data_IF_302145610485
#
_entry.id   IF_302145610485
#
_cell.length_a   1.000
_cell.length_b   1.000
_cell.length_c   1.000
_cell.angle_alpha   90.00
_cell.angle_beta   90.00
_cell.angle_gamma   90.00
#
_symmetry.space_group_name_H-M   'P 1'
#
loop_
_entity.id
_entity.type
_entity.pdbx_description
1 polymer ?
#
# COMPACT_ATOMS: atom_id res chain seq x y z
N UNK A 1 24.17 -14.13 -0.55
CA UNK A 1 23.74 -13.01 0.07
C UNK A 1 22.18 -13.23 0.11
N UNK A 2 21.32 -12.63 1.23
CA UNK A 2 20.20 -13.19 1.59
C UNK A 2 19.17 -12.04 0.65
N UNK A 3 18.82 -13.01 -0.33
CA UNK A 3 17.26 -12.92 -1.13
C UNK A 3 16.51 -11.90 -0.51
N UNK A 4 16.41 -10.24 -0.69
CA UNK A 4 15.73 -9.63 0.25
C UNK A 4 14.12 -9.82 -0.20
N UNK A 5 13.66 -10.35 1.51
CA UNK A 5 12.01 -10.56 1.50
C UNK A 5 11.44 -9.36 1.90
N UNK A 6 10.90 -8.85 1.20
CA UNK A 6 9.71 -7.69 1.72
C UNK A 6 9.17 -8.05 3.17
N UNK A 7 9.16 -9.10 4.16
CA UNK A 7 9.39 -9.25 5.10
C UNK A 7 10.01 -8.30 6.29
N UNK A 8 11.72 -8.10 6.10
CA UNK A 8 12.10 -7.43 6.78
C UNK A 8 12.44 -5.84 7.12
N UNK A 9 11.59 -5.62 6.15
CA UNK A 9 11.25 -4.03 5.17
C UNK A 9 10.71 -3.14 6.54
N UNK A 10 9.72 -3.70 7.28
CA UNK A 10 8.67 -2.72 7.52
C UNK A 10 8.21 -2.47 9.00
N UNK A 11 9.04 -3.92 9.78
CA UNK A 11 8.72 -3.77 11.21
C UNK A 11 9.15 -3.13 12.58
N UNK A 12 10.23 -2.49 12.07
CA UNK A 12 11.09 -2.07 13.13
C UNK A 12 11.07 -0.61 13.37
N UNK A 13 10.95 0.30 12.45
CA UNK A 13 11.65 1.32 12.93
C UNK A 13 9.81 2.35 13.37
N UNK A 14 8.63 1.52 13.58
CA UNK A 14 7.56 2.65 14.08
C UNK A 14 7.23 2.88 15.21
N UNK A 15 7.59 1.58 16.23
CA UNK A 15 7.49 1.07 17.14
C UNK A 15 7.93 2.68 18.19
N UNK A 16 8.51 3.24 17.54
CA UNK A 16 9.82 4.02 18.29
C UNK A 16 8.69 5.56 18.26
N UNK A 17 7.98 5.53 17.32
CA UNK A 17 7.14 7.04 17.27
C UNK A 17 6.34 6.84 17.90
N UNK A 18 5.14 5.74 17.77
CA UNK A 18 3.72 5.58 18.68
C UNK A 18 4.48 5.62 20.30
N UNK A 19 5.45 5.44 20.84
CA UNK A 19 5.51 5.26 21.70
C UNK A 19 6.16 6.50 22.88
N UNK A 20 6.68 7.13 22.10
CA UNK A 20 7.22 8.46 22.12
C UNK A 20 6.06 9.86 22.31
N UNK A 21 5.51 9.60 21.53
CA UNK A 21 4.37 10.66 20.99
C UNK A 21 3.29 10.45 22.45
N UNK A 22 3.41 9.28 22.58
CA UNK A 22 2.36 8.80 24.73
C UNK A 22 3.01 9.38 25.53
N UNK A 23 4.45 9.39 25.92
CA UNK A 23 5.44 10.15 26.47
C UNK A 23 5.74 11.55 27.19
N UNK A 24 5.58 12.23 25.77
CA UNK A 24 5.72 13.83 25.67
C UNK A 24 3.97 14.56 26.13
N UNK A 25 2.92 13.80 26.03
CA UNK A 25 1.29 13.73 26.44
C UNK A 25 1.58 14.15 28.15
N UNK A 26 2.24 13.96 28.93
CA UNK A 26 2.24 13.76 30.29
C UNK A 26 2.95 15.22 30.62
N UNK A 27 3.19 16.41 29.82
CA UNK A 27 3.85 17.53 30.68
C UNK A 27 3.04 18.49 29.76
N UNK A 28 2.59 19.61 30.72
CA UNK A 28 1.93 21.00 30.24
C UNK A 28 0.71 20.83 29.30
N UNK A 29 -0.68 21.76 29.96
CA UNK A 29 -1.28 22.14 28.93
C UNK A 29 -2.29 23.33 29.96
N UNK A 30 -1.35 24.38 30.70
CA UNK A 30 -1.97 25.41 31.78
C UNK A 30 -1.81 26.95 30.81
N UNK A 31 -1.83 26.92 29.80
CA UNK A 31 -2.00 28.56 28.93
C UNK A 31 -2.77 28.75 28.47
N UNK A 32 -4.14 29.43 28.72
CA UNK A 32 -5.15 29.39 28.00
C UNK A 32 -5.03 30.62 27.41
N UNK A 33 -4.57 31.25 26.17
CA UNK A 33 -4.99 32.96 25.48
C UNK A 33 -6.08 32.35 24.88
N UNK A 34 -6.84 32.78 25.00
CA UNK A 34 -8.61 33.16 24.33
C UNK A 34 -8.41 32.46 22.46
N UNK A 35 -8.78 31.38 22.64
CA UNK A 35 -9.11 30.74 21.25
C UNK A 35 -10.80 30.47 21.12
N UNK A 36 -11.06 30.79 20.34
CA UNK A 36 -12.92 30.39 19.97
C UNK A 36 -12.92 29.46 20.38
N UNK A 37 -14.01 28.64 21.63
CA UNK A 37 -14.56 27.73 22.12
C UNK A 37 -14.99 26.48 20.56
N UNK A 38 -14.09 25.54 20.91
CA UNK A 38 -14.08 23.91 20.25
C UNK A 38 -15.73 24.00 19.53
N UNK A 39 -15.68 23.92 18.31
CA UNK A 39 -17.15 23.39 18.26
C UNK A 39 -16.43 21.70 18.33
N UNK A 40 -16.89 21.28 19.05
CA UNK A 40 -16.98 19.36 19.29
C UNK A 40 -17.43 18.70 18.56
N UNK A 41 -18.85 19.52 17.68
CA UNK A 41 -19.72 18.09 16.58
C UNK A 41 -18.63 18.51 15.59
N UNK A 42 -17.97 20.08 14.68
CA UNK A 42 -17.14 20.21 13.95
C UNK A 42 -15.76 19.17 14.23
N UNK A 43 -15.39 18.78 15.36
CA UNK A 43 -14.09 18.37 15.81
C UNK A 43 -14.53 16.92 15.58
N UNK A 44 -15.80 15.98 16.02
CA UNK A 44 -16.10 14.72 15.63
C UNK A 44 -16.30 14.89 14.33
N UNK A 45 -16.71 15.49 13.25
CA UNK A 45 -16.49 15.28 12.40
C UNK A 45 -15.16 15.46 11.39
N UNK A 46 -14.05 16.11 11.76
CA UNK A 46 -12.76 16.24 11.50
C UNK A 46 -11.82 14.96 11.64
N UNK A 47 -12.67 14.15 13.01
CA UNK A 47 -11.95 12.92 13.29
C UNK A 47 -12.34 11.80 13.17
N UNK A 48 -13.67 11.93 12.22
CA UNK A 48 -14.04 11.12 11.37
C UNK A 48 -13.42 10.72 10.10
N UNK A 49 -13.06 11.74 9.42
CA UNK A 49 -12.08 12.04 8.34
C UNK A 49 -10.90 11.29 8.31
N UNK A 50 -10.38 10.98 9.22
CA UNK A 50 -8.99 10.07 9.20
C UNK A 50 -9.59 9.11 8.75
N UNK A 51 -9.09 8.17 7.91
CA UNK A 51 -9.38 6.68 7.27
C UNK A 51 -9.06 5.79 8.77
N UNK A 52 -9.93 4.70 8.53
CA UNK A 52 -9.52 3.48 9.33
C UNK A 52 -8.85 2.91 8.50
N UNK A 53 -8.25 1.78 9.32
CA UNK A 53 -7.49 0.73 8.86
C UNK A 53 -8.12 -0.10 7.99
N UNK A 54 -9.51 -0.56 8.33
CA UNK A 54 -10.34 -1.11 7.89
C UNK A 54 -10.95 -0.43 6.23
N UNK A 55 -10.84 0.44 5.95
CA UNK A 55 -10.81 1.43 4.74
C UNK A 55 -9.19 1.26 3.90
N UNK A 56 -8.47 0.98 4.49
CA UNK A 56 -7.40 1.00 3.49
C UNK A 56 -6.56 -0.39 3.52
N UNK A 57 -7.10 -1.30 4.35
CA UNK A 57 -6.33 -2.47 4.47
C UNK A 57 -7.59 -3.49 3.29
N UNK A 58 -7.31 -4.34 2.84
CA UNK A 58 -7.69 -5.21 2.54
C UNK A 58 -7.24 -6.94 3.35
N UNK A 59 -8.37 -7.13 3.88
CA UNK A 59 -7.89 -8.50 4.88
C UNK A 59 -6.65 -9.31 3.95
N UNK A 60 -5.77 -9.35 4.22
CA UNK A 60 -5.06 -10.82 3.77
C UNK A 60 -6.05 -11.61 3.41
N UNK A 61 -6.25 -12.25 2.41
CA UNK A 61 -6.99 -13.83 1.99
C UNK A 61 -6.64 -14.76 3.74
N UNK A 62 -8.05 -15.25 4.31
CA UNK A 62 -7.13 -15.93 5.04
C UNK A 62 -6.30 -16.88 4.75
N UNK A 63 -6.61 -18.04 3.73
CA UNK A 63 -5.49 -18.69 3.07
C UNK A 63 -4.13 -18.57 2.69
N UNK A 64 -3.87 -17.15 2.39
CA UNK A 64 -2.55 -16.61 2.64
C UNK A 64 -1.90 -16.66 3.83
N UNK A 65 -2.54 -16.48 4.92
CA UNK A 65 -1.95 -16.25 6.26
C UNK A 65 -1.50 -17.72 7.06
N UNK A 66 -2.21 -18.87 6.24
CA UNK A 66 -2.38 -20.39 6.14
C UNK A 66 -0.93 -20.80 5.92
N UNK A 67 -0.60 -20.09 4.80
CA UNK A 67 0.66 -20.33 3.49
C UNK A 67 1.70 -20.31 4.42
N UNK A 68 1.51 -18.94 5.47
CA UNK A 68 2.50 -18.91 6.26
C UNK A 68 3.09 -19.86 7.46
N UNK A 69 1.66 -20.48 7.93
CA UNK A 69 1.55 -21.11 8.76
C UNK A 69 2.31 -22.70 8.56
N UNK A 70 1.68 -22.70 7.09
CA UNK A 70 2.43 -24.54 6.62
C UNK A 70 4.29 -24.44 6.21
N UNK A 71 4.27 -23.16 6.54
CA UNK A 71 6.15 -23.36 6.17
C UNK A 71 6.74 -23.80 7.71
N UNK A 72 6.27 -23.84 8.84
CA UNK A 72 6.25 -24.36 9.89
C UNK A 72 6.09 -26.21 9.77
N UNK A 73 5.10 -26.87 9.22
CA UNK A 73 4.56 -27.55 9.03
C UNK A 73 4.75 -28.51 8.01
N UNK A 74 6.01 -28.46 6.69
CA UNK A 74 6.61 -29.17 5.64
C UNK A 74 6.81 -30.44 5.74
N UNK A 75 6.52 -31.37 7.00
CA UNK A 75 7.09 -32.64 6.93
C UNK A 75 5.44 -33.73 6.49
N UNK A 76 4.09 -33.13 5.85
CA UNK A 76 3.42 -34.23 6.30
C UNK A 76 2.28 -33.58 5.10
N UNK A 77 2.40 -32.22 3.88
CA UNK A 77 1.19 -31.97 3.84
C UNK A 77 2.01 -31.38 2.59
N UNK A 78 1.04 -31.82 0.97
CA UNK A 78 1.78 -31.15 -0.66
C UNK A 78 2.78 -29.79 -0.65
N UNK A 79 2.93 -29.75 -1.87
CA UNK A 79 3.72 -28.44 -2.26
C UNK A 79 2.77 -27.49 -1.94
N UNK A 80 2.79 -26.25 -1.48
CA UNK A 80 1.96 -24.71 -1.07
C UNK A 80 2.14 -23.75 -2.33
N UNK A 81 0.81 -23.64 -2.78
CA UNK A 81 1.10 -22.78 -3.98
C UNK A 81 2.18 -21.33 -3.54
N UNK A 82 2.48 -20.87 -4.92
CA UNK A 82 4.07 -20.01 -4.96
C UNK A 82 3.14 -18.86 -4.57
N UNK A 83 2.25 -18.33 -5.83
CA UNK A 83 1.87 -17.14 -5.82
C UNK A 83 1.08 -16.46 -4.43
N UNK A 84 0.21 -17.50 -3.68
CA UNK A 84 -0.17 -16.75 -2.46
C UNK A 84 1.01 -16.73 -1.48
N UNK A 85 1.97 -17.30 -1.65
CA UNK A 85 3.10 -17.23 -0.39
C UNK A 85 4.01 -16.14 -0.62
N UNK A 86 4.11 -16.02 -1.88
CA UNK A 86 4.90 -14.89 -2.22
C UNK A 86 4.49 -13.35 -2.37
N UNK A 87 3.35 -13.43 -2.46
CA UNK A 87 2.41 -12.32 -2.40
C UNK A 87 2.17 -11.50 -0.71
N UNK A 88 1.94 -12.90 0.21
CA UNK A 88 1.65 -12.51 1.22
C UNK A 88 2.33 -11.35 2.25
N UNK A 89 3.49 -11.39 2.08
CA UNK A 89 4.41 -9.89 2.81
C UNK A 89 4.26 -9.13 2.45
N UNK A 90 3.87 -9.10 0.59
CA UNK A 90 3.88 -7.91 0.01
C UNK A 90 2.36 -7.20 1.02
N UNK A 91 0.97 -7.93 0.78
CA UNK A 91 0.38 -7.37 1.11
C UNK A 91 0.29 -6.98 2.52
N UNK A 92 1.20 -7.76 3.74
CA UNK A 92 1.11 -7.53 4.89
C UNK A 92 1.88 -6.29 5.13
N UNK A 93 2.84 -5.64 4.16
CA UNK A 93 4.01 -5.08 4.29
C UNK A 93 2.98 -3.46 3.87
N UNK A 94 1.80 -3.77 2.95
CA UNK A 94 1.28 -2.55 2.08
C UNK A 94 0.06 -2.31 3.52
N UNK A 95 -0.38 -3.10 4.06
CA UNK A 95 -1.66 -2.88 5.36
C UNK A 95 -0.88 -2.58 6.18
N UNK A 96 0.24 -3.06 6.78
CA UNK A 96 0.85 -2.33 8.25
C UNK A 96 1.26 -1.34 7.92
N UNK A 97 1.84 -0.83 7.06
CA UNK A 97 2.52 0.95 7.69
C UNK A 97 1.58 1.61 6.87
N UNK A 98 0.48 1.12 6.30
CA UNK A 98 -1.21 1.67 6.16
C UNK A 98 -1.66 1.84 7.31
N UNK A 99 -2.04 0.56 8.26
CA UNK A 99 -2.68 0.33 9.65
C UNK A 99 -1.96 1.19 11.25
N UNK A 100 0.05 1.22 11.11
CA UNK A 100 0.50 2.43 11.56
C UNK A 100 0.23 4.14 11.63
N UNK A 101 -0.12 4.12 10.15
CA UNK A 101 0.30 5.77 10.01
C UNK A 101 -1.45 6.09 10.07
N UNK A 102 -2.65 5.30 9.79
CA UNK A 102 -3.79 5.49 10.70
C UNK A 102 -3.57 5.66 12.08
N UNK A 103 -2.88 4.61 12.89
CA UNK A 103 -2.83 5.11 14.42
C UNK A 103 -2.23 5.69 14.88
N UNK A 104 -1.32 6.69 14.21
CA UNK A 104 -0.68 7.99 14.73
C UNK A 104 -1.66 8.76 14.14
N UNK A 105 -2.23 9.12 13.26
CA UNK A 105 -3.13 9.86 13.33
C UNK A 105 -4.11 10.46 13.90
N UNK A 106 -5.03 8.97 14.23
CA UNK A 106 -5.93 8.88 15.34
C UNK A 106 -5.71 8.95 16.99
N UNK A 107 -4.31 8.67 17.00
CA UNK A 107 -3.67 8.93 18.34
C UNK A 107 -3.30 10.23 18.33
N UNK A 108 -2.91 11.38 17.74
CA UNK A 108 -2.66 12.50 17.51
C UNK A 108 -4.00 13.16 17.81
N UNK A 109 -4.88 12.93 16.60
CA UNK A 109 -6.26 13.71 16.85
C UNK A 109 -6.93 13.55 17.91
N UNK A 110 -6.87 12.46 18.75
CA UNK A 110 -7.76 11.66 19.73
C UNK A 110 -7.61 12.92 21.19
N UNK A 111 -6.66 13.35 20.96
CA UNK A 111 -6.45 14.22 22.58
C UNK A 111 -7.19 15.87 21.85
N UNK A 112 -7.55 16.69 22.71
CA UNK A 112 -7.46 18.41 22.13
C UNK A 112 -6.69 18.67 21.15
N UNK A 113 -7.34 19.61 20.06
CA UNK A 113 -6.50 20.20 19.35
C UNK A 113 -6.36 21.44 20.49
N UNK A 114 -4.62 22.16 19.71
CA UNK A 114 -3.79 23.40 20.47
C UNK A 114 -4.45 24.46 19.96
N UNK A 115 -5.48 24.37 18.61
CA UNK A 115 -5.70 25.62 18.08
C UNK A 115 -7.33 25.11 17.16
N UNK A 116 -8.05 25.76 17.60
CA UNK A 116 -8.82 25.58 16.02
C UNK A 116 -9.19 26.55 15.78
N UNK A 117 -9.06 27.16 14.60
CA UNK A 117 -9.57 28.25 13.21
C UNK A 117 -10.73 27.97 12.69
N UNK A 118 -11.93 29.19 13.23
CA UNK A 118 -13.23 28.76 12.67
C UNK A 118 -13.63 29.30 11.81
N UNK A 119 -12.69 30.14 10.95
CA UNK A 119 -12.57 30.75 10.01
C UNK A 119 -12.32 30.08 8.99
N UNK A 120 -11.68 29.03 8.95
CA UNK A 120 -11.11 28.18 7.61
C UNK A 120 -11.18 26.86 8.12
N UNK A 121 -12.03 26.59 9.31
CA UNK A 121 -12.32 25.13 9.73
C UNK A 121 -11.34 24.34 10.03
N UNK A 122 -10.43 24.57 10.36
CA UNK A 122 -9.00 23.83 10.60
C UNK A 122 -8.83 24.05 12.31
N UNK A 123 -8.55 22.33 12.36
CA UNK A 123 -8.20 21.95 13.43
C UNK A 123 -6.58 21.84 13.50
N UNK A 124 -5.96 22.18 14.33
CA UNK A 124 -3.89 21.96 14.46
C UNK A 124 -3.79 21.20 15.69
N UNK A 125 -2.93 20.15 15.39
CA UNK A 125 -2.32 19.48 16.72
C UNK A 125 -1.03 19.98 16.91
N UNK A 126 -0.39 20.02 17.40
CA UNK A 126 1.20 20.86 18.00
C UNK A 126 1.42 22.03 17.48
N UNK A 127 2.49 22.73 17.26
CA UNK A 127 3.48 21.91 16.81
C UNK A 127 4.12 21.36 17.90
N UNK A 128 5.20 20.19 17.99
CA UNK A 128 5.65 19.31 19.38
C UNK A 128 6.75 18.81 18.83
N UNK A 129 8.02 19.40 19.70
CA UNK A 129 9.18 18.67 19.63
C UNK A 129 8.98 16.87 18.71
N UNK A 130 9.96 16.63 17.42
CA UNK A 130 10.44 15.78 17.06
C UNK A 130 11.05 14.73 17.97
N UNK A 131 11.10 14.25 18.69
CA UNK A 131 11.74 12.99 19.71
C UNK A 131 12.30 12.21 18.37
N UNK A 132 12.01 11.46 17.43
CA UNK A 132 12.80 10.70 16.60
C UNK A 132 14.16 11.65 15.62
N UNK A 133 14.56 12.64 15.89
CA UNK A 133 15.30 13.58 14.99
C UNK A 133 15.27 15.21 15.53
N UNK A 134 15.49 15.89 14.54
CA UNK A 134 15.40 17.46 14.83
C UNK A 134 13.73 18.00 14.27
N UNK A 135 14.07 19.37 14.79
CA UNK A 135 12.46 19.87 14.66
C UNK A 135 11.26 19.60 15.54
N UNK A 136 9.74 20.05 14.93
CA UNK A 136 8.51 20.02 15.44
C UNK A 136 7.60 19.30 14.44
N UNK A 137 6.97 18.53 14.89
CA UNK A 137 6.03 18.27 13.98
C UNK A 137 4.43 18.84 14.66
N UNK A 138 3.76 18.72 13.41
CA UNK A 138 2.06 19.21 13.97
C UNK A 138 1.19 18.55 12.81
N UNK A 139 -0.11 18.08 13.21
CA UNK A 139 -0.75 17.46 12.41
C UNK A 139 -2.56 18.59 12.25
N UNK A 140 -2.94 18.93 10.94
CA UNK A 140 -3.77 19.27 10.62
C UNK A 140 -4.45 19.01 10.00
N UNK A 141 -6.07 19.08 10.46
CA UNK A 141 -7.15 18.85 9.61
C UNK A 141 -8.47 19.50 9.21
N UNK A 142 -8.84 19.85 7.82
CA UNK A 142 -9.32 20.61 7.34
C UNK A 142 -10.44 20.83 6.60
N UNK A 143 -11.26 20.71 7.02
CA UNK A 143 -12.81 20.86 6.09
C UNK A 143 -12.75 21.82 4.46
N UNK A 144 -12.73 21.06 3.75
CA UNK A 144 -12.77 21.84 2.15
C UNK A 144 -14.58 22.49 2.25
N UNK A 145 -14.09 23.52 1.63
CA UNK A 145 -15.50 24.58 0.63
C UNK A 145 -16.49 23.11 0.04
N UNK A 146 -17.32 22.84 0.05
CA UNK A 146 -18.48 22.35 -1.09
C UNK A 146 -18.12 21.70 -2.70
N UNK A 147 -17.49 21.20 -3.36
CA UNK A 147 -17.24 21.18 -4.67
C UNK A 147 -15.79 20.51 -5.16
N UNK A 148 -14.94 20.70 -4.00
CA UNK A 148 -13.63 19.85 -3.86
C UNK A 148 -13.58 18.50 -3.95
N UNK A 149 -12.81 17.66 -4.31
CA UNK A 149 -12.83 16.59 -4.61
C UNK A 149 -12.96 15.52 -3.70
N UNK A 150 -12.04 16.55 -2.19
CA UNK A 150 -11.89 15.49 -0.59
C UNK A 150 -13.33 16.92 -0.16
N UNK A 151 -14.32 16.22 0.86
CA UNK A 151 -14.77 17.22 2.03
C UNK A 151 -13.66 17.51 3.13
N UNK A 152 -12.70 16.86 3.55
CA UNK A 152 -11.81 16.83 4.41
C UNK A 152 -10.21 16.84 3.43
N UNK A 153 -9.69 17.68 4.22
CA UNK A 153 -8.22 17.23 4.20
C UNK A 153 -7.30 17.33 5.05
N UNK A 154 -6.21 16.37 5.28
CA UNK A 154 -5.14 16.50 6.63
C UNK A 154 -4.11 16.45 6.02
N UNK A 155 -3.06 16.60 7.22
CA UNK A 155 -1.49 16.75 6.72
C UNK A 155 -0.68 16.50 7.94
N UNK A 156 0.24 15.66 8.11
CA UNK A 156 1.71 15.80 8.93
C UNK A 156 2.76 16.75 8.26
N UNK A 157 3.13 17.63 9.28
CA UNK A 157 3.72 18.90 8.84
C UNK A 157 5.30 18.88 9.84
N UNK A 158 6.46 19.03 9.10
CA UNK A 158 7.42 18.49 9.86
C UNK A 158 7.99 20.22 9.77
N UNK A 159 8.69 20.54 11.18
CA UNK A 159 8.57 22.30 10.79
C UNK A 159 10.26 22.04 11.50
N UNK A 160 10.76 23.70 11.59
CA UNK A 160 11.94 23.91 12.73
C UNK A 160 11.68 24.82 13.94
N UNK A 161 11.07 25.41 13.82
CA UNK A 161 10.01 26.76 14.48
C UNK A 161 8.54 26.07 14.48
N UNK A 162 7.98 27.13 15.18
CA UNK A 162 6.55 27.01 15.39
C UNK A 162 5.20 27.50 14.21
N UNK A 163 6.39 28.17 13.17
CA UNK A 163 5.93 28.59 11.80
C UNK A 163 5.33 27.33 10.92
N UNK A 164 4.02 27.29 10.91
CA UNK A 164 3.27 25.94 9.76
C UNK A 164 3.71 26.88 8.11
N UNK A 165 3.86 28.04 8.05
CA UNK A 165 4.21 28.35 6.42
C UNK A 165 5.48 28.20 6.00
N UNK A 166 6.30 27.36 6.77
CA UNK A 166 7.86 26.90 6.34
C UNK A 166 8.12 25.34 6.52
N UNK A 167 6.68 24.57 7.04
CA UNK A 167 6.59 23.38 6.98
C UNK A 167 6.71 22.39 5.74
N UNK A 168 7.48 21.22 6.05
CA UNK A 168 7.53 20.35 4.82
C UNK A 168 6.61 19.29 5.58
N UNK A 169 6.06 19.29 4.16
CA UNK A 169 4.51 18.33 4.57
C UNK A 169 4.93 16.77 4.19
N UNK A 170 4.96 15.62 5.06
CA UNK A 170 5.65 15.03 4.72
C UNK A 170 4.07 13.23 4.93
N UNK A 171 3.35 13.56 5.38
CA UNK A 171 1.89 13.16 4.99
C UNK A 171 0.61 13.88 4.96
N UNK A 172 0.19 13.45 3.83
CA UNK A 172 -0.80 14.67 3.28
C UNK A 172 -2.17 13.57 2.65
N UNK A 173 -3.16 14.03 2.81
CA UNK A 173 -4.84 12.86 2.26
C UNK A 173 -5.69 14.04 2.69
N UNK A 174 -7.04 13.57 1.65
CA UNK A 174 -8.25 13.60 1.55
C UNK A 174 -9.07 12.82 1.56
N UNK A 175 -10.15 13.29 2.40
CA UNK A 175 -10.97 12.03 2.67
C UNK A 175 -12.06 13.02 2.37
N UNK A 176 -13.48 11.81 1.77
CA UNK A 176 -15.15 11.65 2.05
C UNK A 176 -15.69 10.63 2.96
N UNK A 177 -15.45 10.83 4.20
CA UNK A 177 -16.18 10.49 4.91
C UNK A 177 -17.77 9.47 4.38
N UNK A 178 -17.95 8.47 5.14
CA UNK A 178 -19.79 7.84 4.50
C UNK A 178 -20.71 8.72 5.17
N UNK A 179 -21.75 9.50 3.69
CA UNK A 179 -23.05 10.19 4.35
C UNK A 179 -23.79 9.58 5.39
N UNK A 180 -23.51 8.14 5.48
CA UNK A 180 -24.44 7.32 6.33
C UNK A 180 -23.97 7.11 8.09
N UNK A 181 -22.97 8.11 7.96
CA UNK A 181 -22.06 7.81 9.26
C UNK A 181 -21.34 6.74 9.73
N UNK A 182 -20.90 5.72 8.96
CA UNK A 182 -20.22 4.56 8.97
C UNK A 182 -18.83 4.80 8.93
N UNK A 183 -18.06 4.63 10.27
CA UNK A 183 -16.69 4.95 10.65
C UNK A 183 -15.80 3.95 9.54
N UNK A 184 -16.64 2.81 9.26
CA UNK A 184 -15.79 1.71 8.32
C UNK A 184 -15.68 2.06 7.20
N UNK A 185 -16.46 3.07 6.64
CA UNK A 185 -17.09 3.34 4.99
C UNK A 185 -16.28 4.86 4.70
N UNK A 186 -16.46 4.63 3.09
CA UNK A 186 -16.02 6.19 2.72
C UNK A 186 -14.40 6.00 1.70
N UNK A 187 -14.10 7.12 1.21
CA UNK A 187 -13.54 6.79 -0.06
C UNK A 187 -12.68 8.44 0.57
N UNK A 188 -11.00 7.98 0.12
CA UNK A 188 -10.07 9.04 0.20
C UNK A 188 -8.57 8.64 -0.61
N UNK A 189 -7.41 9.93 -0.20
CA UNK A 189 -6.17 9.26 -0.76
C UNK A 189 -5.20 10.15 0.29
N UNK A 190 -4.30 8.88 0.35
CA UNK A 190 -3.15 9.30 1.32
C UNK A 190 -1.68 9.44 0.16
N UNK A 191 -1.00 10.31 0.75
CA UNK A 191 0.73 10.36 0.48
C UNK A 191 1.28 10.43 1.59
N UNK A 192 2.42 9.43 1.41
CA UNK A 192 3.47 9.33 2.36
C UNK A 192 4.71 9.70 1.73
N UNK A 193 4.98 11.38 2.13
CA UNK A 193 6.58 11.44 1.19
C UNK A 193 7.47 11.00 1.68
N UNK A 194 8.11 10.24 1.62
CA UNK A 194 10.13 10.12 2.44
C UNK A 194 10.51 10.51 2.08
N UNK A 195 10.78 11.09 0.82
CA UNK A 195 11.66 12.16 0.05
C UNK A 195 11.41 13.59 0.93
N UNK A 196 10.40 14.43 0.95
CA UNK A 196 10.44 15.57 1.79
C UNK A 196 10.82 15.15 3.19
N UNK A 197 10.40 14.34 4.01
CA UNK A 197 10.98 13.83 5.60
C UNK A 197 12.54 13.72 5.23
N UNK A 198 13.23 12.99 4.37
CA UNK A 198 14.30 13.39 3.91
C UNK A 198 15.31 13.79 3.75
N UNK A 199 14.58 15.13 2.72
CA UNK A 199 14.89 16.26 2.52
C UNK A 199 15.05 17.25 3.71
N UNK A 200 14.29 17.40 4.29
CA UNK A 200 13.88 18.01 5.77
C UNK A 200 15.13 18.08 6.82
N UNK A 201 15.30 16.47 7.26
CA UNK A 201 16.68 16.16 7.77
C UNK A 201 17.55 16.72 6.60
N UNK A 202 18.03 16.35 6.08
CA UNK A 202 19.59 16.39 5.22
C UNK A 202 19.23 18.12 5.30
N UNK A 203 18.47 19.06 5.17
CA UNK A 203 18.77 20.72 5.10
C UNK A 203 18.75 21.20 7.01
N UNK A 204 18.08 20.23 7.76
CA UNK A 204 18.27 21.02 9.47
C UNK A 204 19.20 20.10 10.10
N UNK A 205 19.32 19.06 10.15
CA UNK A 205 20.00 18.17 10.86
C UNK A 205 21.82 18.55 10.57
N UNK A 206 22.47 19.08 11.64
CA UNK A 206 23.89 19.03 11.67
C UNK A 206 24.69 17.70 11.01
N UNK A 207 24.31 16.40 11.67
CA UNK A 207 24.71 15.51 10.98
C UNK A 207 24.31 14.88 9.55
N UNK A 208 23.48 15.25 9.15
CA UNK A 208 23.03 15.18 7.58
C UNK A 208 21.50 14.23 7.96
N UNK A 209 20.94 14.18 6.86
CA UNK A 209 19.86 13.30 6.89
C UNK A 209 20.60 11.85 7.48
N UNK A 210 19.63 11.01 8.34
CA UNK A 210 20.43 9.11 8.58
C UNK A 210 20.65 8.88 7.29
N UNK A 211 21.13 8.22 6.85
CA UNK A 211 22.04 7.64 6.25
C UNK A 211 20.72 6.20 6.05
N UNK A 212 19.94 5.26 7.44
CA UNK A 212 19.32 4.52 7.07
C UNK A 212 18.06 5.12 7.17
N UNK A 213 17.07 5.87 6.59
CA UNK A 213 15.96 6.76 6.37
C UNK A 213 15.30 5.76 5.34
N UNK A 214 14.21 5.84 5.17
CA UNK A 214 13.13 5.46 4.17
C UNK A 214 13.09 6.74 2.73
N UNK A 215 13.07 6.02 1.85
CA UNK A 215 13.35 6.96 0.64
C UNK A 215 12.16 6.95 -0.59
N UNK A 216 11.83 8.05 -0.97
CA UNK A 216 10.90 7.82 -2.44
C UNK A 216 9.32 8.11 -1.61
N UNK A 217 8.82 7.67 -2.33
CA UNK A 217 6.65 8.46 -2.12
C UNK A 217 6.04 7.09 -2.06
N UNK A 218 5.24 6.64 -1.02
CA UNK A 218 4.06 5.89 -1.18
C UNK A 218 2.52 6.40 -1.24
N UNK A 219 1.08 6.27 -2.32
CA UNK A 219 0.44 6.84 -2.56
C UNK A 219 -0.16 5.83 -2.66
N UNK A 220 -1.66 6.04 -1.83
CA UNK A 220 -2.98 5.03 -1.58
C UNK A 220 -4.01 5.95 -2.24
N UNK A 221 -5.37 5.70 -2.84
CA UNK A 221 -6.41 5.76 -3.22
C UNK A 221 -7.39 4.55 -2.44
N UNK A 222 -7.76 5.29 -1.90
CA UNK A 222 -8.87 3.82 -0.82
C UNK A 222 -10.39 4.04 -1.23
N UNK A 223 -11.42 2.89 -1.20
CA UNK A 223 -12.82 3.55 -1.35
C UNK A 223 -13.41 2.12 -0.35
N UNK A 224 -14.18 2.27 0.37
CA UNK A 224 -15.07 1.08 0.64
C UNK A 224 -16.64 1.66 0.71
N UNK A 225 -17.41 0.72 1.05
CA UNK A 225 -19.04 0.84 0.47
C UNK A 225 -19.54 0.41 0.03
N UNK A 226 -20.73 -0.14 -0.26
CA UNK A 226 -22.04 -0.38 -0.85
C UNK A 226 -21.62 -0.72 -2.37
N UNK A 227 -21.60 -1.35 -2.73
CA UNK A 227 -21.72 -1.48 -4.38
C UNK A 227 -22.79 -0.76 -5.10
N UNK A 228 -22.28 -0.40 -6.47
CA UNK A 228 -23.81 0.62 -7.11
C UNK A 228 -24.71 -0.14 -7.31
N UNK A 229 -23.72 -1.73 -8.22
CA UNK A 229 -24.57 -2.30 -9.14
C UNK A 229 -25.50 -3.49 -7.92
N UNK A 230 -24.89 -3.60 -6.86
CA UNK A 230 -25.53 -4.54 -5.94
C UNK A 230 -25.53 -4.17 -4.12
N UNK A 231 -26.50 -3.53 -3.42
CA UNK A 231 -26.14 -2.18 -2.41
C UNK A 231 -26.27 -3.55 -0.91
N UNK A 232 -26.27 -4.73 -1.60
CA UNK A 232 -26.39 -5.71 -0.44
C UNK A 232 -25.22 -6.28 -0.34
N UNK A 233 -24.41 -5.95 -1.28
CA UNK A 233 -22.79 -6.19 -1.28
C UNK A 233 -21.64 -5.05 -0.85
N UNK A 234 -20.60 -5.20 -0.19
CA UNK A 234 -19.79 -4.41 0.45
C UNK A 234 -18.31 -4.59 -0.61
N UNK A 235 -18.11 -3.62 -1.24
CA UNK A 235 -17.01 -3.36 -2.30
C UNK A 235 -16.07 -2.47 -1.12
N UNK A 236 -14.96 -3.59 -1.08
CA UNK A 236 -13.72 -2.76 -0.51
C UNK A 236 -12.50 -2.40 -1.66
N UNK A 237 -11.63 -1.19 -2.17
CA UNK A 237 -10.45 -1.04 -2.79
C UNK A 237 -9.83 -0.71 -2.40
N UNK A 238 -8.37 -0.91 -2.97
CA UNK A 238 -7.18 0.28 -2.54
C UNK A 238 -5.91 0.01 -3.93
N UNK A 239 -6.23 1.25 -4.55
CA UNK A 239 -4.84 1.58 -5.40
C UNK A 239 -3.77 2.46 -5.10
N UNK A 240 -2.85 1.38 -5.11
CA UNK A 240 -1.35 2.32 -3.83
C UNK A 240 -0.09 2.15 -5.43
N UNK A 241 0.52 2.77 -5.21
CA UNK A 241 1.95 3.39 -5.94
C UNK A 241 3.24 3.49 -4.77
N UNK A 242 3.86 2.98 -5.15
CA UNK A 242 5.49 3.21 -4.80
C UNK A 242 6.19 4.23 -5.86
N UNK A 243 6.99 5.05 -5.56
CA UNK A 243 7.80 5.38 -6.57
C UNK A 243 9.20 6.33 -5.83
N UNK A 244 10.43 5.38 -6.71
CA UNK A 244 11.67 5.88 -5.95
C UNK A 244 11.93 5.19 -4.51
N UNK A 245 11.19 4.42 -4.36
CA UNK A 245 11.43 4.30 -2.79
C UNK A 245 12.96 3.76 -2.55
N UNK A 246 13.65 3.50 -1.85
CA UNK A 246 14.25 2.91 -1.40
C UNK A 246 14.34 2.59 0.44
N UNK A 247 14.69 1.65 1.35
CA UNK A 247 14.08 0.86 2.40
C UNK A 247 15.56 1.86 3.27
N UNK A 248 15.21 2.07 4.39
CA UNK A 248 15.97 2.62 5.28
C UNK A 248 16.99 1.37 5.47
N UNK A 249 16.57 0.00 5.76
CA UNK A 249 17.38 -1.22 5.67
C UNK A 249 18.33 -1.80 5.15
N UNK A 250 17.94 -1.28 3.84
CA UNK A 250 19.43 -1.40 2.42
C UNK A 250 19.53 0.14 1.51
N UNK A 251 19.86 1.46 2.45
CA UNK A 251 20.18 2.68 1.78
C UNK A 251 21.06 2.85 0.79
N UNK A 252 21.65 1.27 0.31
CA UNK A 252 22.41 1.27 -1.25
C UNK A 252 21.19 0.33 -2.21
N UNK A 253 19.89 0.42 -2.06
CA UNK A 253 19.08 -0.54 -2.59
C UNK A 253 19.40 0.69 -4.00
N UNK A 254 18.96 0.31 -5.37
CA UNK A 254 18.09 0.98 -6.26
C UNK A 254 17.26 1.14 -5.65
N UNK A 255 16.73 2.80 -6.44
CA UNK A 255 15.13 2.97 -6.53
C UNK A 255 14.18 2.14 -6.97
N UNK A 256 12.96 1.31 -6.63
CA UNK A 256 12.22 0.81 -6.80
C UNK A 256 10.61 1.23 -7.09
N UNK A 257 10.22 0.98 -8.36
CA UNK A 257 8.89 1.55 -8.31
C UNK A 257 7.93 0.23 -8.51
N UNK A 258 6.68 0.26 -7.48
CA UNK A 258 5.60 -0.66 -7.54
C UNK A 258 4.53 0.25 -7.85
N UNK A 259 3.09 -0.51 -8.56
CA UNK A 259 1.68 -0.43 -8.87
C UNK A 259 0.98 -1.43 -8.14
N UNK A 260 0.22 -1.34 -7.30
CA UNK A 260 -0.80 -2.44 -6.60
C UNK A 260 -2.27 -1.60 -6.45
N UNK A 261 -2.99 -2.95 -7.10
CA UNK A 261 -4.27 -2.34 -7.01
C UNK A 261 -5.26 -4.16 -6.46
N UNK A 262 -5.76 -3.70 -5.15
CA UNK A 262 -6.17 -4.59 -4.38
C UNK A 262 -7.45 -4.61 -3.95
N UNK A 263 -8.59 -5.43 -3.58
CA UNK A 263 -9.53 -4.93 -2.36
C UNK A 263 -10.69 -6.55 -2.19
N UNK A 264 -11.79 -6.24 -1.89
CA UNK A 264 -12.62 -7.05 -1.61
C UNK A 264 -14.05 -6.65 -2.12
N UNK A 265 -14.96 -8.22 -2.78
CA UNK A 265 -16.00 -7.35 -2.84
C UNK A 265 -16.89 -9.13 -1.92
N UNK A 266 -17.55 -8.29 -0.92
CA UNK A 266 -18.47 -9.31 -0.11
C UNK A 266 -19.85 -9.40 -0.07
N UNK A 267 -20.16 -10.26 -0.47
CA UNK A 267 -22.25 -10.87 -0.19
C UNK A 267 -22.23 -11.36 1.03
N UNK A 268 -23.94 -11.54 0.88
CA UNK A 268 -24.28 -12.43 1.96
C UNK A 268 -23.60 -13.68 2.09
N UNK A 269 -23.30 -14.14 0.83
CA UNK A 269 -23.08 -15.84 0.43
C UNK A 269 -21.50 -15.51 0.11
N UNK A 270 -21.10 -14.94 -0.71
CA UNK A 270 -19.75 -15.00 -0.80
C UNK A 270 -18.98 -13.73 -0.87
N UNK A 271 -17.38 -14.10 -0.83
CA UNK A 271 -16.51 -13.14 -0.64
C UNK A 271 -15.10 -13.54 -1.71
N UNK A 272 -14.86 -12.38 -2.87
CA UNK A 272 -14.08 -12.56 -3.79
C UNK A 272 -12.60 -11.50 -2.92
N UNK A 273 -11.64 -11.92 -3.03
CA UNK A 273 -10.39 -10.86 -2.50
C UNK A 273 -9.56 -11.32 -4.12
N UNK A 274 -8.79 -9.88 -4.43
CA UNK A 274 -8.42 -9.91 -5.62
C UNK A 274 -6.96 -9.38 -5.04
N UNK A 275 -6.02 -9.23 -5.63
CA UNK A 275 -4.78 -8.69 -5.89
C UNK A 275 -3.97 -8.62 -6.83
N UNK A 276 -3.42 -6.88 -7.46
CA UNK A 276 -2.62 -7.09 -8.80
C UNK A 276 -1.92 -6.14 -8.56
N UNK A 277 -0.62 -6.75 -8.75
CA UNK A 277 0.62 -5.38 -8.42
C UNK A 277 1.34 -5.95 -9.67
N UNK A 278 2.08 -4.62 -10.21
CA UNK A 278 3.27 -4.75 -11.20
C UNK A 278 4.93 -3.98 -10.70
N UNK A 279 5.70 -4.26 -11.06
CA UNK A 279 6.93 -4.01 -10.67
C UNK A 279 7.77 -4.34 -11.56
N UNK A 280 8.81 -3.74 -11.93
CA UNK A 280 9.72 -3.84 -12.60
C UNK A 280 11.12 -4.33 -11.46
N UNK A 281 11.49 -5.71 -12.03
CA UNK A 281 12.32 -6.07 -11.27
C UNK A 281 13.68 -6.96 -11.57
N UNK A 282 14.62 -7.36 -11.77
CA UNK A 282 15.60 -7.77 -12.39
C UNK A 282 15.69 -9.68 -12.01
N UNK A 283 14.90 -10.61 -12.51
CA UNK A 283 14.71 -11.66 -12.54
C UNK A 283 15.65 -12.59 -13.39
N UNK A 284 16.05 -12.23 -14.48
CA UNK A 284 17.16 -12.86 -14.95
C UNK A 284 18.48 -12.41 -15.27
N UNK A 285 19.50 -12.81 -14.44
CA UNK A 285 20.75 -12.72 -14.46
C UNK A 285 21.78 -12.21 -15.89
N UNK A 286 20.93 -12.50 -17.26
CA UNK A 286 21.24 -12.53 -18.14
C UNK A 286 22.42 -13.20 -18.51
N UNK A 287 23.01 -14.22 -17.80
CA UNK A 287 23.41 -15.43 -18.27
C UNK A 287 23.06 -16.39 -18.09
N UNK A 288 22.23 -16.69 -17.52
CA UNK A 288 21.42 -17.91 -17.49
C UNK A 288 22.27 -19.39 -15.98
N UNK A 289 22.90 -18.65 -15.41
CA UNK A 289 23.42 -19.21 -13.95
C UNK A 289 22.65 -18.21 -12.67
N UNK A 290 21.88 -18.88 -12.42
CA UNK A 290 21.22 -18.15 -10.93
C UNK A 290 22.00 -17.75 -9.55
N UNK A 291 23.27 -18.40 -10.09
CA UNK A 291 24.29 -18.04 -8.84
C UNK A 291 25.40 -16.80 -9.32
N UNK A 292 25.08 -16.11 -10.23
CA UNK A 292 25.79 -15.31 -10.77
C UNK A 292 25.22 -13.89 -10.69
N UNK A 293 25.46 -12.90 -10.32
CA UNK A 293 24.59 -11.69 -10.55
C UNK A 293 25.83 -10.34 -11.25
N UNK A 294 25.07 -11.28 -12.90
CA UNK A 294 25.54 -10.13 -13.74
C UNK A 294 24.28 -8.52 -13.77
N UNK A 295 25.07 -7.46 -14.34
CA UNK A 295 24.19 -6.58 -14.12
C UNK A 295 23.45 -6.81 -15.44
N UNK A 296 21.73 -6.69 -15.23
CA UNK A 296 20.79 -7.37 -16.40
C UNK A 296 20.09 -6.29 -16.57
N UNK A 297 18.98 -6.43 -18.16
CA UNK A 297 18.21 -5.80 -17.65
C UNK A 297 16.84 -5.68 -16.87
N UNK A 298 15.90 -4.87 -16.24
CA UNK A 298 14.99 -5.78 -15.22
C UNK A 298 13.64 -5.56 -16.06
N UNK A 299 12.99 -6.66 -16.00
CA UNK A 299 12.02 -7.18 -16.40
C UNK A 299 10.36 -6.22 -15.70
N UNK A 300 9.54 -6.19 -16.56
CA UNK A 300 8.19 -5.94 -15.59
C UNK A 300 7.85 -7.17 -15.53
N UNK A 301 7.43 -7.68 -14.26
CA UNK A 301 6.18 -8.47 -13.62
C UNK A 301 5.13 -7.89 -13.33
N UNK A 302 4.34 -8.44 -14.02
CA UNK A 302 2.35 -7.88 -13.51
C UNK A 302 1.79 -9.25 -13.21
N UNK A 303 1.27 -9.79 -12.38
CA UNK A 303 0.29 -10.76 -11.64
C UNK A 303 -0.73 -10.03 -10.88
N UNK A 304 -1.54 -11.00 -11.34
CA UNK A 304 -3.38 -10.64 -11.19
C UNK A 304 -3.56 -12.07 -10.07
N UNK A 305 -4.25 -12.17 -8.95
CA UNK A 305 -4.31 -12.88 -8.01
C UNK A 305 -6.16 -12.76 -7.74
N UNK A 306 -6.90 -13.92 -7.63
CA UNK A 306 -8.35 -13.93 -7.13
C UNK A 306 -8.13 -14.99 -6.01
N UNK A 307 -9.26 -14.63 -5.08
CA UNK A 307 -9.36 -15.62 -3.86
C UNK A 307 -11.45 -16.12 -4.24
N UNK A 308 -11.46 -17.14 -4.04
CA UNK A 308 -13.31 -16.96 -3.60
C UNK A 308 -12.76 -17.79 -2.06
N UNK A 309 -14.06 -16.91 -1.45
CA UNK A 309 -14.36 -17.47 -0.46
C UNK A 309 -12.61 -17.70 0.68
N UNK A 310 -11.65 -16.62 0.42
CA UNK A 310 -10.85 -16.72 1.34
C UNK A 310 -9.76 -18.02 0.93
N UNK A 311 -10.17 -19.10 0.19
CA UNK A 311 -9.79 -20.11 0.23
C UNK A 311 -9.17 -20.39 -1.22
N UNK A 312 -9.88 -20.98 -2.07
CA UNK A 312 -9.39 -21.49 -3.38
C UNK A 312 -9.30 -20.27 -4.15
N UNK A 313 -8.30 -20.35 -5.17
CA UNK A 313 -8.11 -19.38 -6.07
C UNK A 313 -7.02 -19.76 -6.95
N UNK A 314 -7.20 -18.65 -7.91
CA UNK A 314 -5.88 -18.45 -9.40
C UNK A 314 -5.30 -17.22 -9.60
N UNK A 315 -4.03 -17.58 -9.79
CA UNK A 315 -2.74 -16.53 -9.90
C UNK A 315 -2.65 -16.56 -11.65
N UNK A 316 -2.11 -15.05 -12.40
CA UNK A 316 -1.89 -15.43 -13.49
C UNK A 316 -0.68 -14.10 -13.40
N UNK A 317 0.40 -14.76 -13.92
CA UNK A 317 1.57 -13.68 -14.03
C UNK A 317 2.01 -13.59 -15.22
N UNK A 318 2.84 -12.29 -15.54
CA UNK A 318 3.09 -11.97 -17.09
C UNK A 318 4.30 -11.36 -16.64
N UNK A 319 5.79 -11.86 -17.35
CA UNK A 319 6.63 -11.15 -16.89
C UNK A 319 7.40 -10.78 -18.32
N UNK A 320 8.04 -9.57 -19.17
CA UNK A 320 8.09 -9.37 -20.29
C UNK A 320 9.18 -8.01 -20.10
N UNK A 321 9.59 -7.93 -21.41
CA UNK A 321 10.46 -6.62 -21.28
C UNK A 321 12.30 -6.91 -20.80
N UNK A 322 12.74 -6.07 -19.94
CA UNK A 322 14.37 -6.67 -20.03
C UNK A 322 15.04 -7.33 -20.51
N UNK A 323 15.89 -8.44 -20.14
CA UNK A 323 16.63 -9.79 -20.71
C UNK A 323 15.45 -10.32 -21.03
N UNK A 324 14.32 -10.83 -21.15
CA UNK A 324 13.53 -11.53 -21.71
C UNK A 324 13.17 -10.99 -22.94
N UNK A 325 12.81 -9.34 -23.18
CA UNK A 325 13.11 -8.99 -24.39
C UNK A 325 14.45 -8.89 -25.54
N UNK A 326 15.27 -9.36 -24.76
CA UNK A 326 16.37 -9.56 -25.65
C UNK A 326 17.20 -10.35 -25.72
N UNK A 327 16.16 -11.87 -24.91
CA UNK A 327 16.16 -13.26 -25.89
C UNK A 327 16.05 -13.17 -27.00
N UNK A 328 17.15 -13.84 -28.30
CA UNK A 328 16.17 -13.80 -29.44
C UNK A 328 14.88 -15.00 -29.73
N UNK A 329 14.43 -15.55 -28.70
CA UNK A 329 13.63 -16.42 -28.73
C UNK A 329 12.09 -15.80 -27.70
N UNK A 330 12.51 -15.39 -26.29
CA UNK A 330 10.97 -14.79 -26.20
C UNK A 330 11.00 -13.89 -25.88
N UNK A 331 9.38 -12.85 -25.72
CA UNK A 331 9.31 -11.88 -25.71
C UNK A 331 8.39 -11.79 -24.38
N UNK A 332 7.88 -12.61 -23.88
CA UNK A 332 7.10 -13.13 -22.80
C UNK A 332 7.19 -14.18 -22.06
N UNK A 333 6.72 -14.05 -20.70
CA UNK A 333 6.77 -15.43 -19.84
C UNK A 333 4.76 -15.27 -19.49
N UNK A 334 4.44 -16.18 -19.47
CA UNK A 334 2.76 -16.35 -18.82
C UNK A 334 2.78 -17.55 -17.81
N UNK A 335 2.44 -17.47 -16.89
CA UNK A 335 2.37 -18.02 -15.65
C UNK A 335 1.16 -18.38 -14.83
N UNK A 336 0.49 -19.66 -14.93
CA UNK A 336 -1.17 -19.67 -14.51
C UNK A 336 -0.71 -20.87 -13.18
N UNK A 337 -1.28 -19.95 -11.76
CA UNK A 337 -1.65 -20.86 -11.21
C UNK A 337 -2.98 -21.26 -10.48
N UNK A 338 -3.01 -22.69 -10.03
CA UNK A 338 -4.33 -22.34 -8.99
C UNK A 338 -4.35 -23.54 -7.94
N UNK A 339 -5.25 -22.90 -6.80
CA UNK A 339 -4.83 -23.45 -5.43
C UNK A 339 -6.52 -23.83 -4.83
N UNK A 340 -6.69 -24.74 -3.91
CA UNK A 340 -7.52 -25.40 -3.05
C UNK A 340 -7.70 -24.77 -2.00
N UNK A 341 -8.69 -24.92 -1.21
CA UNK A 341 -8.89 -23.97 0.02
C UNK A 341 -8.48 -24.49 1.04
N UNK A 342 -6.93 -25.75 0.83
CA UNK A 342 -6.02 -25.25 2.36
C UNK A 342 -4.39 -24.82 1.69
N UNK A 343 -4.57 -23.97 0.13
CA UNK A 343 -3.60 -23.01 -0.42
C UNK A 343 -2.49 -24.35 -0.83
N UNK A 344 -2.86 -25.27 -1.43
CA UNK A 344 -2.45 -26.08 -2.06
C UNK A 344 -2.07 -26.09 -3.45
N UNK A 345 -0.59 -26.13 -3.93
CA UNK A 345 -0.76 -26.03 -5.25
C UNK A 345 -1.79 -27.44 -6.04
N UNK A 346 -2.80 -27.12 -6.85
CA UNK A 346 -3.41 -27.73 -7.67
C UNK A 346 -2.75 -28.39 -9.04
N UNK A 347 -2.43 -26.85 -9.55
CA UNK A 347 -1.80 -26.41 -10.97
C UNK A 347 -0.58 -25.78 -10.71
N UNK A 348 0.15 -26.01 -11.89
CA UNK A 348 1.21 -24.39 -12.09
C UNK A 348 1.78 -25.02 -13.71
N UNK A 349 1.35 -23.44 -14.82
CA UNK A 349 1.67 -23.80 -15.69
C UNK A 349 2.62 -22.15 -16.14
N UNK A 350 3.80 -22.56 -17.07
CA UNK A 350 4.40 -21.51 -17.57
C UNK A 350 4.70 -21.75 -19.21
N UNK A 351 4.34 -20.70 -19.43
CA UNK A 351 3.85 -20.66 -21.34
C UNK A 351 5.32 -19.12 -21.57
N UNK A 352 5.82 -20.01 -22.72
CA UNK A 352 6.82 -19.00 -23.02
C UNK A 352 6.60 -18.46 -24.76
N UNK A 353 5.90 -17.23 -24.92
CA UNK A 353 5.58 -16.64 -26.33
C UNK A 353 7.03 -16.13 -26.83
N UNK A 354 6.93 -16.23 -27.83
CA UNK A 354 7.83 -15.22 -29.31
C UNK A 354 7.46 -13.96 -29.81
N UNK A 355 8.01 -12.62 -30.56
CA UNK A 355 7.30 -11.63 -30.81
C UNK A 355 6.18 -11.76 -31.38
N UNK A 356 6.42 -12.64 -32.00
CA UNK A 356 5.03 -12.91 -32.87
C UNK A 356 3.49 -13.57 -32.58
N UNK A 357 3.65 -13.92 -31.31
CA UNK A 357 2.62 -14.52 -29.97
C UNK A 357 2.39 -15.72 -30.47
N UNK A 358 3.45 -16.20 -30.96
CA UNK A 358 3.41 -18.04 -30.99
C UNK A 358 3.91 -18.66 -29.76
N UNK A 359 3.58 -19.72 -29.77
CA UNK A 359 4.04 -20.74 -27.94
C UNK A 359 5.39 -20.90 -28.57
N UNK A 360 6.48 -20.87 -27.82
CA UNK A 360 7.45 -21.68 -27.72
C UNK A 360 7.76 -22.80 -27.04
N UNK A 361 7.26 -22.62 -26.12
CA UNK A 361 7.60 -23.78 -24.78
C UNK A 361 6.19 -23.58 -23.87
N UNK A 362 6.27 -24.80 -23.35
CA UNK A 362 5.22 -24.68 -21.88
C UNK A 362 5.51 -25.75 -21.08
N UNK A 363 5.89 -25.38 -19.76
CA UNK A 363 5.50 -26.53 -18.36
C UNK A 363 4.74 -26.63 -17.81
N UNK A 364 4.38 -27.43 -16.94
CA UNK A 364 3.19 -27.67 -15.91
C UNK A 364 3.48 -29.28 -15.21
N UNK A 365 3.31 -28.01 -13.83
CA UNK A 365 2.98 -29.64 -12.65
C UNK A 365 1.30 -29.17 -12.67
N UNK A 366 1.34 -30.56 -11.85
CA UNK A 366 -0.37 -30.86 -11.75
C UNK A 366 -1.20 -31.12 -12.86
N UNK A 367 -2.89 -31.19 -12.47
CA UNK A 367 -3.69 -31.36 -13.32
C UNK A 367 -4.27 -30.00 -13.57
N UNK A 368 -4.57 -29.52 -14.75
CA UNK A 368 -5.42 -28.60 -15.09
C UNK A 368 -7.20 -28.10 -14.72
N UNK A 369 -7.32 -29.48 -14.39
CA UNK A 369 -8.52 -29.98 -13.89
C UNK A 369 -8.17 -29.89 -12.45
N UNK A 370 -7.38 -29.79 -11.59
CA UNK A 370 -7.02 -29.27 -10.53
C UNK A 370 -7.78 -28.11 -9.86
N UNK A 371 -7.33 -26.97 -11.23
CA UNK A 371 -8.78 -25.45 -10.66
C UNK A 371 -9.94 -25.82 -10.84
N UNK A 372 -10.93 -25.00 -9.53
CA UNK A 372 -11.70 -25.19 -9.66
C UNK A 372 -12.92 -24.57 -10.68
N UNK A 373 -13.82 -25.53 -10.93
CA UNK A 373 -14.44 -24.85 -11.96
C UNK A 373 -14.54 -23.34 -12.47
N UNK A 374 -14.41 -22.80 -11.62
CA UNK A 374 -14.51 -21.35 -11.80
C UNK A 374 -13.51 -20.79 -12.51
N UNK A 375 -12.54 -21.01 -12.61
CA UNK A 375 -11.36 -20.85 -12.76
C UNK A 375 -11.05 -21.40 -13.50
N UNK A 376 -11.64 -22.08 -14.37
CA UNK A 376 -11.25 -22.59 -15.99
C UNK A 376 -11.32 -21.25 -16.92
N UNK A 377 -11.86 -19.98 -16.44
CA UNK A 377 -11.54 -19.15 -16.72
C UNK A 377 -10.44 -18.05 -16.34
N UNK A 378 -9.76 -17.06 -17.41
CA UNK A 378 -8.76 -16.19 -16.50
C UNK A 378 -9.12 -15.54 -15.86
N UNK A 379 -8.65 -14.43 -15.30
CA UNK A 379 -9.17 -13.66 -14.14
C UNK A 379 -9.64 -12.41 -15.22
N UNK A 380 -9.00 -11.96 -16.08
CA UNK A 380 -9.84 -10.91 -16.75
C UNK A 380 -11.26 -11.02 -17.51
N UNK A 381 -11.58 -12.65 -17.65
CA UNK A 381 -12.56 -13.37 -18.44
C UNK A 381 -13.95 -13.40 -17.34
N UNK A 382 -13.19 -13.43 -15.83
CA UNK A 382 -14.11 -13.36 -15.01
C UNK A 382 -14.55 -11.88 -14.31
N UNK A 383 -13.69 -11.14 -15.07
CA UNK A 383 -13.95 -9.41 -14.63
C UNK A 383 -13.85 -8.98 -13.20
N UNK A 384 -12.62 -9.68 -12.99
CA UNK A 384 -11.88 -9.21 -11.81
C UNK A 384 -10.95 -7.94 -12.17
N UNK A 385 -11.10 -7.06 -10.95
CA UNK A 385 -10.71 -5.68 -11.09
C UNK A 385 -8.87 -5.54 -11.37
N UNK A 386 -8.26 -5.20 -12.61
CA UNK A 386 -6.86 -5.09 -12.44
C UNK A 386 -6.23 -3.49 -12.72
N UNK A 387 -4.96 -3.69 -12.69
CA UNK A 387 -4.41 -2.04 -13.07
C UNK A 387 -4.78 -1.83 -14.10
N UNK A 388 -5.04 -2.31 -15.47
CA UNK A 388 -5.25 -1.88 -16.70
C UNK A 388 -6.75 -1.57 -16.30
N UNK A 389 -7.89 -1.75 -15.67
CA UNK A 389 -9.10 -1.33 -15.58
C UNK A 389 -8.91 -0.17 -14.85
N UNK A 390 -7.78 0.47 -14.40
CA UNK A 390 -7.65 2.06 -13.80
C UNK A 390 -7.71 3.06 -14.70
N UNK A 391 -8.68 3.99 -14.57
CA UNK A 391 -8.57 5.06 -15.60
C UNK A 391 -7.32 5.62 -15.55
N UNK A 392 -7.25 5.79 -16.89
CA UNK A 392 -5.51 6.29 -17.58
C UNK A 392 -5.24 8.09 -17.00
N UNK A 393 -6.38 8.46 -16.49
CA UNK A 393 -6.28 10.00 -16.00
C UNK A 393 -6.13 9.91 -14.88
N UNK A 394 -6.58 9.03 -13.91
CA UNK A 394 -6.42 8.55 -12.62
C UNK A 394 -5.30 8.40 -12.48
N UNK A 395 -4.97 6.91 -12.91
CA UNK A 395 -3.29 6.41 -13.02
C UNK A 395 -2.65 7.74 -13.22
N UNK A 396 -2.27 8.49 -14.54
CA UNK A 396 -1.33 9.23 -14.60
C UNK A 396 -1.79 10.42 -13.51
N UNK A 397 -2.76 10.77 -12.83
CA UNK A 397 -2.54 12.27 -11.52
C UNK A 397 -1.88 11.40 -10.78
N UNK A 398 -2.58 10.01 -9.76
CA UNK A 398 -1.67 9.19 -9.02
C UNK A 398 -0.21 9.06 -9.16
N UNK A 399 0.07 9.51 -10.29
CA UNK A 399 1.81 9.03 -10.65
C UNK A 399 2.17 10.29 -10.75
N UNK A 400 1.67 11.12 -10.61
CA UNK A 400 2.01 12.83 -11.37
C UNK A 400 2.43 12.89 -9.19
N UNK A 401 1.73 12.69 -8.59
CA UNK A 401 2.03 12.99 -7.45
C UNK A 401 2.90 12.15 -6.40
N UNK A 402 2.65 11.11 -6.66
CA UNK A 402 3.49 10.00 -6.13
C UNK A 402 5.02 10.01 -6.20
N UNK A 403 5.26 10.79 -7.71
CA UNK A 403 6.27 11.45 -8.06
C UNK A 403 7.00 12.57 -7.81
N UNK A 404 6.13 13.69 -7.43
CA UNK A 404 6.50 15.11 -7.39
C UNK A 404 5.80 15.66 -6.04
N UNK A 405 5.29 14.53 -4.86
CA UNK A 405 4.63 14.95 -3.77
C UNK A 405 3.68 16.25 -4.00
N UNK A 406 3.56 16.68 -2.78
CA UNK A 406 2.69 17.94 -2.68
C UNK A 406 3.81 19.34 -2.75
N UNK A 407 3.19 19.64 -3.43
CA UNK A 407 3.44 21.17 -3.83
C UNK A 407 3.20 22.20 -2.80
#
# INVERSE_FOLDING_TARGET
>A
MTTMTTRDVMTMVWVGLVAALAMGLGACGDSAEEGSEVDSAALARARAAIPSAEQLQASAPGGMAMAESGLREQALVGELALYPQESYPIVLGVNSAVGDMVTLLKTVTGVPPTVYNSETQEFLWGPWPYEGSVGNVAVYIKENPPGEDFAYVYAFVRLMDNDLGGGSVVIWGGSNPDPDGDETRGSGLTLWDFEANHAFEAANNPAGAPEASDRGRFLALYGKGPSADDPEAEVTTVLAAFRGFVPSDNPGAEPADADYYYGQVATAEHTVDFLNYALTLDIDDGDGDPNTQVASAPELLDVKMVFLDQGRGRAEAIASGGDIADSPEIDLLEVVECWDEQIKETYLGMTAYGDDGSEIGAQSLGDPSGCAPIFDNSIDALMIPTLDDVDPTLKAQMDALATGGVQ
#
